data_IF_375403927729
#
_entry.id   IF_375403927729
#
_cell.length_a   1.000
_cell.length_b   1.000
_cell.length_c   1.000
_cell.angle_alpha   90.00
_cell.angle_beta   90.00
_cell.angle_gamma   90.00
#
_symmetry.space_group_name_H-M   'P 1'
#
loop_
_entity.id
_entity.type
_entity.pdbx_description
1 polymer ?
#
# COMPACT_ATOMS: atom_id res chain seq x y z
N UNK A 1 -14.29 -33.63 44.80
CA UNK A 1 -14.77 -32.05 44.91
C UNK A 1 -13.84 -31.34 45.25
N UNK A 2 -13.87 -30.19 44.48
CA UNK A 2 -12.40 -29.02 45.05
C UNK A 2 -12.42 -28.43 43.83
N UNK A 3 -12.69 -27.64 42.68
CA UNK A 3 -11.82 -26.96 42.10
C UNK A 3 -11.32 -26.12 42.79
N UNK A 4 -10.41 -25.17 42.26
CA UNK A 4 -10.11 -24.00 42.71
C UNK A 4 -10.27 -22.74 42.05
N UNK A 5 -10.92 -21.94 42.25
CA UNK A 5 -12.00 -20.66 41.75
C UNK A 5 -10.23 -19.95 41.43
N UNK A 6 -10.54 -19.08 40.12
CA UNK A 6 -9.49 -18.20 40.05
C UNK A 6 -10.17 -16.79 39.69
N UNK A 7 -9.67 -16.10 40.52
CA UNK A 7 -10.43 -14.75 40.60
C UNK A 7 -10.12 -13.93 39.49
N UNK A 8 -10.65 -13.09 39.23
CA UNK A 8 -11.07 -12.04 37.75
C UNK A 8 -10.02 -10.90 38.46
N UNK A 9 -9.39 -10.54 37.28
CA UNK A 9 -9.17 -9.18 37.25
C UNK A 9 -9.56 -8.30 37.63
N UNK A 10 -9.01 -7.17 37.93
CA UNK A 10 -9.82 -5.70 38.34
C UNK A 10 -9.89 -4.70 37.10
N UNK A 11 -11.06 -4.23 36.49
CA UNK A 11 -11.40 -3.33 35.30
C UNK A 11 -10.94 -2.29 35.91
N UNK A 12 -9.71 -2.08 34.77
CA UNK A 12 -9.28 -0.52 34.29
C UNK A 12 -10.37 0.39 33.86
N UNK A 13 -10.14 1.28 34.28
CA UNK A 13 -11.36 2.69 34.45
C UNK A 13 -10.41 3.63 33.71
N UNK A 14 -11.02 4.31 31.94
CA UNK A 14 -10.76 4.71 30.97
C UNK A 14 -11.08 6.07 31.43
N UNK A 15 -9.82 7.10 31.21
CA UNK A 15 -10.30 8.70 31.14
C UNK A 15 -11.23 9.32 30.34
N UNK A 16 -11.69 10.51 30.97
CA UNK A 16 -12.44 11.16 30.18
C UNK A 16 -11.63 12.08 28.90
N UNK A 17 -12.79 11.84 28.03
CA UNK A 17 -12.59 12.52 26.32
C UNK A 17 -13.21 14.47 27.11
N UNK A 18 -12.13 15.01 26.45
CA UNK A 18 -12.08 16.76 26.62
C UNK A 18 -13.11 17.36 25.32
N UNK A 19 -14.07 18.02 26.24
CA UNK A 19 -14.88 18.96 25.15
C UNK A 19 -14.66 20.18 24.37
N UNK A 20 -15.03 20.26 23.02
CA UNK A 20 -14.48 21.12 21.84
C UNK A 20 -15.13 22.45 22.43
N UNK A 21 -14.72 24.08 22.64
CA UNK A 21 -14.92 25.00 22.69
C UNK A 21 -15.58 25.77 21.60
N UNK A 22 -16.97 25.91 22.00
CA UNK A 22 -18.07 27.05 20.80
C UNK A 22 -17.13 28.42 20.40
N UNK A 23 -16.90 29.06 19.68
CA UNK A 23 -16.39 30.56 19.51
C UNK A 23 -17.65 31.51 19.23
N UNK A 24 -17.63 32.33 20.44
CA UNK A 24 -19.17 33.87 20.20
C UNK A 24 -17.85 34.60 20.64
N UNK A 25 -18.03 35.76 19.81
CA UNK A 25 -17.93 37.03 19.87
C UNK A 25 -17.47 37.74 20.82
N UNK A 26 -16.64 38.51 19.99
CA UNK A 26 -16.59 39.94 20.92
C UNK A 26 -15.54 41.02 20.07
N UNK A 27 -16.60 42.57 19.58
CA UNK A 27 -16.24 43.42 19.32
C UNK A 27 -15.12 44.39 20.33
N UNK A 28 -14.82 45.53 19.85
CA UNK A 28 -14.20 46.65 20.74
C UNK A 28 -15.14 47.89 20.46
N UNK A 29 -15.21 48.61 21.27
CA UNK A 29 -15.66 50.00 20.72
C UNK A 29 -14.34 51.21 20.90
N UNK A 30 -14.90 52.24 20.13
CA UNK A 30 -14.03 53.45 20.67
C UNK A 30 -14.22 54.64 19.27
N UNK A 31 -14.51 55.40 18.94
CA UNK A 31 -15.06 56.39 20.45
C UNK A 31 -14.66 57.74 19.36
N UNK A 32 -15.62 59.18 19.71
CA UNK A 32 -15.49 60.32 19.72
C UNK A 32 -16.86 60.93 18.79
N UNK A 33 -17.45 62.04 19.41
CA UNK A 33 -17.97 62.75 18.77
C UNK A 33 -17.36 64.12 18.74
N UNK A 34 -18.11 65.02 17.50
CA UNK A 34 -17.78 66.41 17.63
C UNK A 34 -18.76 66.88 15.96
N UNK A 35 -19.07 67.63 16.43
CA UNK A 35 -20.61 68.97 16.13
C UNK A 35 -20.23 70.21 15.27
N UNK A 36 -20.14 69.76 13.65
CA UNK A 36 -20.51 71.45 13.12
C UNK A 36 -21.21 71.27 11.73
N UNK A 37 -22.19 72.04 11.66
CA UNK A 37 -22.46 72.63 10.93
C UNK A 37 -23.12 72.12 9.29
N UNK A 38 -23.95 72.11 9.23
CA UNK A 38 -24.87 71.84 7.54
C UNK A 38 -24.02 72.65 6.06
N UNK A 39 -23.67 71.63 5.12
CA UNK A 39 -24.38 72.55 3.84
C UNK A 39 -24.76 71.14 3.29
N UNK A 40 -26.03 71.93 2.74
CA UNK A 40 -27.00 70.95 1.64
C UNK A 40 -26.59 71.04 0.14
N UNK A 41 -26.57 69.75 -0.21
CA UNK A 41 -26.05 69.91 -1.86
C UNK A 41 -27.26 68.34 -2.24
N UNK A 42 -28.37 68.79 -3.22
CA UNK A 42 -29.40 68.04 -3.57
C UNK A 42 -28.12 66.56 -4.55
N UNK A 43 -28.45 65.86 -4.04
CA UNK A 43 -27.90 64.20 -4.70
C UNK A 43 -29.44 63.92 -5.92
N UNK A 44 -29.18 63.48 -6.85
CA UNK A 44 -30.27 63.38 -7.83
C UNK A 44 -30.73 62.02 -7.41
N UNK A 45 -32.33 61.77 -7.16
CA UNK A 45 -32.61 60.63 -7.05
C UNK A 45 -32.70 59.59 -8.34
N UNK A 46 -32.04 57.81 -7.88
CA UNK A 46 -31.81 57.24 -9.29
C UNK A 46 -33.24 57.00 -9.71
N UNK A 47 -33.56 57.07 -11.13
CA UNK A 47 -34.84 56.66 -11.55
C UNK A 47 -34.60 55.05 -11.13
N UNK A 48 -36.83 54.80 -10.94
CA UNK A 48 -36.56 52.96 -10.93
C UNK A 48 -36.33 52.83 -12.35
N UNK A 49 -35.59 51.72 -11.78
CA UNK A 49 -35.20 51.09 -12.55
C UNK A 49 -35.92 49.65 -13.48
N UNK A 50 -36.32 49.80 -14.28
CA UNK A 50 -36.76 48.99 -15.41
C UNK A 50 -36.92 47.57 -15.65
N UNK A 51 -38.04 46.83 -15.35
CA UNK A 51 -38.35 45.09 -15.28
C UNK A 51 -37.26 45.29 -16.69
N UNK A 52 -35.73 45.05 -16.66
CA UNK A 52 -35.00 44.45 -17.64
C UNK A 52 -35.24 42.57 -17.47
N UNK A 53 -35.68 41.88 -18.07
CA UNK A 53 -35.67 40.59 -18.74
C UNK A 53 -34.48 40.16 -18.36
N UNK A 54 -34.56 38.68 -16.20
CA UNK A 54 -33.12 38.37 -16.44
C UNK A 54 -32.52 37.45 -17.50
N UNK A 55 -31.30 37.61 -17.73
CA UNK A 55 -30.68 37.32 -18.53
C UNK A 55 -30.56 36.04 -18.74
N UNK A 56 -31.31 34.84 -20.04
CA UNK A 56 -30.66 33.72 -19.81
C UNK A 56 -30.01 33.07 -18.94
N UNK A 57 -30.05 32.15 -17.82
CA UNK A 57 -28.79 31.50 -17.53
C UNK A 57 -27.87 30.89 -18.12
N UNK A 58 -26.65 30.94 -18.66
CA UNK A 58 -26.05 30.34 -19.64
C UNK A 58 -26.60 28.58 -19.86
N UNK A 59 -27.15 28.49 -21.10
CA UNK A 59 -27.30 27.10 -21.09
C UNK A 59 -25.98 26.48 -21.43
N UNK A 60 -26.11 25.83 -20.02
CA UNK A 60 -25.12 24.49 -19.90
C UNK A 60 -24.75 24.08 -20.95
N UNK A 61 -23.54 24.28 -21.40
CA UNK A 61 -22.87 24.13 -23.10
C UNK A 61 -23.11 22.50 -22.94
N UNK A 62 -24.21 21.96 -23.52
CA UNK A 62 -24.34 20.05 -23.69
C UNK A 62 -22.99 19.91 -24.35
N UNK A 63 -21.92 19.63 -23.82
CA UNK A 63 -20.35 18.69 -24.92
C UNK A 63 -21.76 17.98 -25.52
N UNK A 64 -21.31 17.94 -26.81
CA UNK A 64 -21.97 17.13 -28.05
C UNK A 64 -20.53 15.85 -27.55
N UNK A 65 -21.26 14.67 -27.12
CA UNK A 65 -20.46 13.29 -27.35
C UNK A 65 -20.30 12.58 -28.46
N UNK A 66 -19.57 12.44 -29.41
CA UNK A 66 -19.85 11.55 -30.92
C UNK A 66 -20.59 10.58 -30.63
N UNK A 67 -21.46 10.17 -31.14
CA UNK A 67 -22.40 8.95 -31.16
C UNK A 67 -21.37 7.49 -31.16
N UNK A 68 -20.45 7.36 -31.79
CA UNK A 68 -19.30 6.45 -32.17
C UNK A 68 -18.24 6.29 -30.72
N UNK A 69 -18.02 7.33 -29.84
CA UNK A 69 -17.71 7.51 -28.66
C UNK A 69 -18.26 6.89 -27.58
N UNK A 70 -19.24 6.71 -27.91
CA UNK A 70 -20.55 7.09 -26.77
C UNK A 70 -20.61 4.89 -26.88
N UNK A 71 -20.92 4.56 -28.05
CA UNK A 71 -20.80 3.59 -28.55
C UNK A 71 -19.81 2.30 -27.98
N UNK A 72 -18.63 2.61 -28.18
CA UNK A 72 -17.07 2.34 -27.88
C UNK A 72 -16.89 2.23 -26.25
N UNK A 73 -17.90 2.73 -25.69
CA UNK A 73 -17.73 3.11 -24.14
C UNK A 73 -18.75 2.31 -23.42
N UNK A 74 -20.20 1.91 -24.26
CA UNK A 74 -20.59 1.27 -24.08
C UNK A 74 -20.28 -0.40 -24.10
N UNK A 75 -19.95 -0.87 -25.55
CA UNK A 75 -18.84 -1.72 -25.59
C UNK A 75 -17.74 -1.94 -24.37
N UNK A 76 -17.40 -1.07 -23.68
CA UNK A 76 -16.07 -1.26 -23.16
C UNK A 76 -16.83 -1.70 -21.36
N UNK A 77 -17.96 -1.13 -21.32
CA UNK A 77 -18.36 -1.64 -20.07
C UNK A 77 -19.07 -2.65 -20.01
N UNK A 78 -19.85 -3.44 -21.25
CA UNK A 78 -20.82 -4.65 -21.36
C UNK A 78 -19.57 -5.80 -21.19
N UNK A 79 -18.35 -5.21 -21.79
CA UNK A 79 -17.25 -6.30 -21.61
C UNK A 79 -16.47 -6.32 -20.40
N UNK A 80 -16.73 -5.60 -19.59
CA UNK A 80 -16.07 -5.13 -18.13
C UNK A 80 -16.93 -5.92 -17.38
N UNK A 81 -18.11 -5.99 -17.10
CA UNK A 81 -19.49 -6.56 -16.52
C UNK A 81 -19.23 -8.20 -16.72
N UNK A 82 -18.85 -8.50 -18.19
CA UNK A 82 -18.71 -9.98 -18.59
C UNK A 82 -17.93 -10.46 -17.59
N UNK A 83 -16.54 -9.51 -17.89
CA UNK A 83 -15.54 -10.24 -17.13
C UNK A 83 -15.73 -10.05 -16.03
N UNK A 84 -15.84 -9.17 -15.23
CA UNK A 84 -16.19 -9.18 -13.80
C UNK A 84 -17.15 -10.30 -13.45
N UNK A 85 -18.17 -10.66 -13.49
CA UNK A 85 -19.07 -11.75 -13.14
C UNK A 85 -17.98 -13.19 -13.59
N UNK A 86 -17.70 -13.57 -14.46
CA UNK A 86 -16.51 -14.50 -14.87
C UNK A 86 -15.35 -14.66 -13.88
N UNK A 87 -14.76 -13.32 -12.94
CA UNK A 87 -13.68 -13.09 -12.61
C UNK A 87 -14.44 -13.21 -10.78
N UNK A 88 -16.04 -13.10 -10.60
CA UNK A 88 -16.47 -13.16 -8.96
C UNK A 88 -17.28 -14.76 -9.38
N UNK A 89 -17.59 -15.24 -10.32
CA UNK A 89 -18.58 -15.98 -10.18
C UNK A 89 -17.44 -17.84 -10.40
N UNK A 90 -16.24 -17.90 -10.97
CA UNK A 90 -15.46 -19.00 -11.74
C UNK A 90 -14.00 -18.34 -11.01
N UNK A 91 -13.39 -17.17 -11.19
CA UNK A 91 -11.54 -17.22 -10.96
C UNK A 91 -11.72 -17.08 -9.62
N UNK A 92 -12.01 -16.50 -8.97
CA UNK A 92 -11.61 -15.93 -7.51
C UNK A 92 -12.09 -17.19 -6.60
N UNK A 93 -13.03 -17.89 -6.60
CA UNK A 93 -13.13 -19.24 -5.81
C UNK A 93 -12.18 -20.33 -6.39
N UNK A 94 -11.87 -20.27 -7.75
CA UNK A 94 -10.46 -21.25 -8.06
C UNK A 94 -9.21 -20.41 -7.31
N UNK A 95 -9.34 -19.89 -7.11
CA UNK A 95 -7.67 -18.96 -7.03
C UNK A 95 -7.41 -18.97 -5.49
N UNK A 96 -8.74 -18.65 -4.80
CA UNK A 96 -9.07 -19.17 -2.87
C UNK A 96 -8.58 -20.70 -2.78
N UNK A 97 -8.90 -21.48 -3.74
CA UNK A 97 -8.49 -22.86 -3.99
C UNK A 97 -7.30 -23.36 -4.01
N UNK A 98 -6.51 -22.70 -4.59
CA UNK A 98 -5.20 -22.39 -5.11
C UNK A 98 -3.90 -22.29 -4.31
N UNK A 99 -4.37 -21.06 -3.70
CA UNK A 99 -3.62 -20.38 -2.55
C UNK A 99 -3.81 -20.97 -1.42
N UNK A 100 -5.20 -21.61 -0.74
CA UNK A 100 -5.20 -22.57 0.30
C UNK A 100 -4.30 -24.06 -0.22
N UNK A 101 -4.73 -24.00 -0.98
CA UNK A 101 -3.55 -25.68 -1.41
C UNK A 101 -1.81 -25.19 -1.23
N UNK A 102 -1.58 -23.87 -1.75
CA UNK A 102 -0.13 -23.83 -2.07
C UNK A 102 0.16 -23.45 -0.33
N UNK A 103 -0.63 -22.82 0.66
CA UNK A 103 -0.79 -22.80 2.23
C UNK A 103 -0.41 -24.24 2.77
N UNK A 104 -1.17 -24.58 2.32
CA UNK A 104 -0.86 -26.17 2.79
C UNK A 104 0.44 -26.95 2.63
N UNK A 105 1.23 -26.58 1.18
CA UNK A 105 2.41 -26.84 1.26
C UNK A 105 3.46 -27.29 1.79
N UNK A 106 4.23 -28.57 2.23
CA UNK A 106 5.28 -28.30 2.81
C UNK A 106 6.70 -27.02 2.58
N UNK A 107 6.31 -26.44 1.46
CA UNK A 107 7.14 -25.27 1.28
C UNK A 107 7.04 -23.95 2.39
N UNK A 108 6.24 -23.94 2.47
CA UNK A 108 5.40 -23.19 3.49
C UNK A 108 4.73 -23.84 4.53
N UNK A 109 5.42 -24.43 4.89
CA UNK A 109 5.42 -25.23 6.26
C UNK A 109 6.74 -25.69 7.02
N UNK A 110 7.36 -25.40 6.70
CA UNK A 110 8.56 -25.67 7.60
C UNK A 110 8.76 -25.72 8.83
N UNK A 111 9.36 -27.07 9.92
CA UNK A 111 9.01 -27.14 10.95
C UNK A 111 10.24 -26.46 11.89
N UNK A 112 10.90 -26.87 10.95
CA UNK A 112 12.72 -26.27 11.60
C UNK A 112 13.01 -24.92 10.95
N UNK A 113 13.40 -24.00 11.02
CA UNK A 113 13.56 -22.76 10.31
C UNK A 113 14.93 -22.91 10.14
N UNK A 114 15.99 -23.77 10.81
CA UNK A 114 17.22 -24.05 10.60
C UNK A 114 17.24 -24.49 9.06
N UNK A 115 16.60 -24.91 8.57
CA UNK A 115 16.52 -25.70 7.16
C UNK A 115 16.39 -24.42 6.32
N UNK A 116 16.06 -23.27 6.73
CA UNK A 116 15.92 -22.52 5.90
C UNK A 116 17.49 -21.77 5.54
N UNK A 117 18.22 -21.79 6.41
CA UNK A 117 19.76 -21.25 6.81
C UNK A 117 21.02 -21.63 5.16
N UNK A 118 21.12 -20.56 4.07
CA UNK A 118 21.68 -20.32 3.45
C UNK A 118 23.26 -20.61 3.35
N UNK A 119 24.39 -21.49 2.91
CA UNK A 119 25.55 -21.40 3.39
C UNK A 119 25.79 -20.23 2.84
N UNK A 120 26.90 -19.92 3.86
CA UNK A 120 27.89 -18.49 3.91
C UNK A 120 29.04 -18.80 3.95
N UNK A 121 29.63 -19.11 2.91
CA UNK A 121 31.55 -19.36 3.32
C UNK A 121 32.26 -17.67 3.27
N UNK A 122 31.80 -16.76 4.41
CA UNK A 122 32.68 -16.07 4.40
C UNK A 122 34.03 -16.55 5.31
N UNK A 123 35.02 -16.26 5.06
CA UNK A 123 36.30 -16.98 5.86
C UNK A 123 36.17 -16.23 7.52
N UNK A 124 36.16 -17.03 8.80
CA UNK A 124 36.10 -16.57 10.19
C UNK A 124 37.72 -15.99 10.36
N UNK A 125 38.15 -14.95 10.35
CA UNK A 125 39.29 -14.41 11.19
C UNK A 125 39.78 -15.39 12.34
N UNK A 126 41.16 -15.81 11.78
CA UNK A 126 41.41 -16.64 13.34
C UNK A 126 42.24 -15.17 13.78
N UNK A 127 42.27 -14.99 15.23
CA UNK A 127 43.11 -13.96 15.58
C UNK A 127 44.71 -14.53 15.82
N UNK A 128 44.76 -15.42 15.92
CA UNK A 128 46.44 -15.99 15.64
C UNK A 128 46.95 -15.72 14.53
N UNK A 129 46.57 -16.56 13.37
CA UNK A 129 46.78 -16.01 12.22
C UNK A 129 46.70 -14.77 11.73
N UNK A 130 45.75 -13.68 12.22
CA UNK A 130 45.79 -12.17 11.34
C UNK A 130 46.85 -12.06 12.77
N UNK A 131 46.95 -12.37 13.35
CA UNK A 131 48.51 -11.48 14.51
C UNK A 131 49.66 -11.99 13.89
N UNK A 132 49.66 -13.20 12.99
CA UNK A 132 50.79 -13.48 12.78
C UNK A 132 51.15 -12.81 10.88
N UNK A 133 50.32 -12.51 10.56
CA UNK A 133 49.65 -11.96 9.35
C UNK A 133 49.84 -10.10 9.28
N UNK A 134 49.69 -9.79 10.53
CA UNK A 134 50.48 -8.49 10.73
C UNK A 134 51.64 -8.27 11.01
N UNK A 135 52.14 -9.06 12.02
CA UNK A 135 53.24 -9.25 12.46
C UNK A 135 54.23 -9.47 11.13
N UNK A 136 54.17 -10.16 9.92
CA UNK A 136 54.75 -10.53 8.29
C UNK A 136 54.35 -9.13 7.62
N UNK A 137 53.39 -8.84 8.22
CA UNK A 137 53.12 -7.00 7.00
C UNK A 137 54.36 -6.00 7.73
N UNK A 138 54.52 -6.32 9.35
CA UNK A 138 54.97 -5.36 9.46
C UNK A 138 56.63 -5.57 9.88
N UNK A 139 57.07 -6.50 9.02
CA UNK A 139 58.37 -6.85 8.94
C UNK A 139 58.67 -6.48 7.35
N UNK A 140 57.53 -7.01 6.04
CA UNK A 140 57.76 -6.36 5.03
C UNK A 140 58.02 -4.84 4.57
N UNK A 141 56.89 -4.50 5.85
CA UNK A 141 56.80 -2.55 5.51
C UNK A 141 58.20 -1.65 6.59
N UNK A 142 58.56 -2.47 7.01
CA UNK A 142 59.98 -2.49 7.95
C UNK A 142 61.32 -2.86 6.69
N UNK A 143 61.26 -3.20 5.82
CA UNK A 143 62.12 -3.23 4.55
C UNK A 143 61.87 -2.13 3.60
N UNK A 144 60.65 -2.29 2.95
CA UNK A 144 60.18 -1.16 2.02
C UNK A 144 60.04 0.35 2.39
N UNK A 145 61.20 0.72 2.84
CA UNK A 145 61.08 2.35 3.30
C UNK A 145 61.58 3.16 2.43
N UNK A 146 61.26 3.11 1.19
CA UNK A 146 61.56 3.95 0.06
C UNK A 146 59.99 3.59 -1.20
N UNK A 147 59.70 5.14 -1.66
CA UNK A 147 58.71 5.89 -2.61
C UNK A 147 56.97 5.05 -2.69
N UNK A 148 56.40 6.02 -1.76
CA UNK A 148 55.21 6.41 -2.50
C UNK A 148 54.28 5.55 -3.46
N UNK A 149 52.99 5.26 -2.92
CA UNK A 149 51.71 5.98 -3.14
C UNK A 149 50.59 5.91 -1.88
N UNK A 150 50.08 6.81 -1.89
CA UNK A 150 48.71 6.62 -0.82
C UNK A 150 47.68 6.51 -2.13
N UNK A 151 46.96 5.36 -2.69
CA UNK A 151 46.05 4.89 -3.30
C UNK A 151 45.43 4.28 -3.19
N UNK A 152 43.84 4.29 -3.06
CA UNK A 152 42.90 3.63 -2.78
C UNK A 152 42.78 2.73 -2.19
N UNK A 153 42.26 1.92 -1.14
CA UNK A 153 42.33 0.65 -0.34
C UNK A 153 40.40 0.32 -0.51
N UNK A 154 39.84 1.11 -1.63
CA UNK A 154 38.61 1.01 -1.71
C UNK A 154 38.10 -0.23 -2.61
N UNK A 155 39.13 -0.62 -3.69
CA UNK A 155 39.25 -1.81 -4.57
C UNK A 155 39.85 -2.93 -4.33
N UNK A 156 39.90 -3.11 -3.34
CA UNK A 156 40.46 -4.97 -3.01
C UNK A 156 38.97 -5.37 -2.58
N UNK A 157 38.16 -5.88 -3.59
CA UNK A 157 37.21 -6.95 -3.56
C UNK A 157 37.02 -7.76 -2.73
N UNK A 158 35.96 -8.01 -1.90
CA UNK A 158 36.16 -8.64 -0.26
C UNK A 158 36.86 -10.33 -0.26
N UNK A 159 37.83 -10.10 0.70
CA UNK A 159 38.72 -11.70 0.80
C UNK A 159 37.94 -12.81 0.49
N UNK A 160 36.42 -13.12 0.16
CA UNK A 160 35.39 -14.16 -0.02
C UNK A 160 35.05 -14.18 -1.00
N UNK A 161 34.79 -15.45 -1.39
CA UNK A 161 34.27 -15.92 -2.30
C UNK A 161 32.70 -15.43 -3.42
N UNK A 162 32.24 -16.06 -4.11
CA UNK A 162 30.85 -16.01 -4.09
C UNK A 162 29.76 -16.15 -3.14
N UNK A 163 28.93 -15.07 -2.15
CA UNK A 163 27.80 -15.14 -1.51
C UNK A 163 26.45 -15.74 -2.76
N UNK A 164 25.96 -16.55 -3.17
CA UNK A 164 24.57 -17.14 -3.65
C UNK A 164 23.33 -16.08 -2.47
N UNK A 165 22.12 -15.92 -3.28
CA UNK A 165 21.10 -16.28 -2.78
C UNK A 165 20.48 -17.51 -2.09
N UNK A 166 19.72 -17.18 -1.52
CA UNK A 166 19.20 -17.98 -0.91
C UNK A 166 18.01 -18.91 -1.93
N UNK A 167 18.16 -20.35 -1.73
CA UNK A 167 17.95 -20.72 -3.10
C UNK A 167 16.05 -21.31 -2.20
N UNK A 168 15.89 -21.37 -1.18
CA UNK A 168 14.31 -21.52 -1.10
C UNK A 168 13.36 -20.47 -1.20
N UNK A 169 14.16 -19.47 -0.54
CA UNK A 169 13.10 -18.37 -0.47
C UNK A 169 12.98 -17.57 -2.20
N UNK A 170 14.23 -18.06 -2.58
CA UNK A 170 14.27 -17.22 -4.54
C UNK A 170 12.91 -18.16 -4.97
N UNK A 171 12.56 -19.55 -5.09
CA UNK A 171 12.17 -20.54 -5.58
C UNK A 171 10.41 -19.64 -4.86
N UNK A 172 10.37 -19.47 -3.37
CA UNK A 172 9.21 -19.17 -3.24
C UNK A 172 8.38 -17.45 -4.12
N UNK A 173 9.46 -16.90 -3.99
CA UNK A 173 9.73 -15.51 -4.21
C UNK A 173 9.27 -15.91 -5.47
N UNK A 174 9.15 -16.57 -6.63
CA UNK A 174 8.95 -17.14 -8.22
C UNK A 174 7.61 -17.30 -8.29
N UNK A 175 6.92 -17.96 -6.95
CA UNK A 175 5.59 -18.68 -7.10
C UNK A 175 4.87 -17.36 -6.83
N UNK A 176 5.39 -16.62 -5.72
CA UNK A 176 4.93 -15.55 -5.25
C UNK A 176 4.22 -14.28 -6.20
N UNK A 177 5.69 -13.51 -6.70
CA UNK A 177 5.29 -12.52 -7.81
C UNK A 177 4.22 -12.31 -8.82
N UNK A 178 4.23 -13.84 -9.54
CA UNK A 178 3.08 -13.82 -10.75
C UNK A 178 1.29 -13.80 -9.90
N UNK A 179 1.34 -14.34 -8.56
CA UNK A 179 0.12 -13.88 -7.66
C UNK A 179 -0.23 -12.67 -7.20
N UNK A 180 1.13 -12.03 -7.00
CA UNK A 180 0.66 -10.85 -6.68
C UNK A 180 0.46 -9.86 -7.68
N UNK A 181 0.84 -9.85 -9.27
CA UNK A 181 0.63 -9.64 -10.26
C UNK A 181 -0.81 -9.50 -10.42
N UNK A 182 -1.57 -10.56 -10.32
CA UNK A 182 -2.74 -11.37 -10.69
C UNK A 182 -3.37 -10.85 -10.35
N UNK A 183 -3.53 -10.59 -8.75
CA UNK A 183 -4.55 -9.89 -7.69
C UNK A 183 -4.45 -8.62 -8.14
N UNK A 184 -3.38 -7.80 -8.22
CA UNK A 184 -3.63 -6.26 -8.88
C UNK A 184 -4.32 -6.88 -10.18
N UNK A 185 -3.91 -7.28 -11.54
CA UNK A 185 -5.10 -7.04 -12.14
C UNK A 185 -6.23 -7.09 -12.04
N UNK A 186 -6.56 -8.58 -11.53
CA UNK A 186 -7.96 -8.04 -11.05
C UNK A 186 -8.68 -7.27 -10.55
N UNK A 187 -7.93 -7.00 -9.50
CA UNK A 187 -8.35 -5.59 -8.15
C UNK A 187 -8.70 -3.95 -8.96
N UNK A 188 -7.73 -4.13 -10.25
CA UNK A 188 -7.94 -2.71 -11.00
C UNK A 188 -9.25 -3.07 -12.27
N UNK A 189 -9.24 -4.34 -12.78
CA UNK A 189 -10.46 -4.65 -13.52
C UNK A 189 -11.90 -4.53 -12.18
N UNK A 190 -11.87 -4.31 -11.08
CA UNK A 190 -13.11 -4.95 -10.57
C UNK A 190 -13.49 -2.68 -10.10
N UNK A 191 -11.94 -2.62 -9.73
CA UNK A 191 -12.08 -0.73 -9.70
C UNK A 191 -12.24 -0.29 -10.73
N UNK A 192 -12.08 -0.36 -12.06
CA UNK A 192 -12.66 0.23 -12.98
C UNK A 192 -14.06 -0.14 -13.78
N UNK A 193 -14.39 -1.44 -13.68
CA UNK A 193 -15.73 -1.66 -13.19
C UNK A 193 -17.18 -0.65 -12.23
N UNK A 194 -16.83 -1.00 -10.89
CA UNK A 194 -17.29 -0.29 -9.90
C UNK A 194 -17.06 1.15 -10.16
N UNK A 195 -16.27 1.75 -10.83
CA UNK A 195 -16.46 3.30 -10.91
C UNK A 195 -17.38 3.57 -12.09
N UNK A 196 -17.51 2.91 -13.17
CA UNK A 196 -18.07 3.07 -14.24
C UNK A 196 -19.49 2.99 -14.42
N UNK A 197 -19.87 2.13 -13.04
CA UNK A 197 -21.34 2.11 -12.17
C UNK A 197 -21.83 3.19 -11.69
N UNK A 198 -21.17 4.61 -10.91
CA UNK A 198 -21.52 5.07 -10.24
C UNK A 198 -22.16 6.23 -10.94
N UNK A 199 -23.74 6.60 -10.50
CA UNK A 199 -24.86 7.17 -11.31
C UNK A 199 -24.39 8.56 -11.20
N UNK A 200 -25.32 9.53 -12.31
CA UNK A 200 -25.34 10.98 -11.89
C UNK A 200 -25.60 11.78 -10.97
N UNK A 201 -24.83 12.26 -10.37
CA UNK A 201 -25.21 13.18 -8.81
C UNK A 201 -26.83 13.66 -8.98
N UNK A 202 -27.49 13.09 -8.52
CA UNK A 202 -28.98 13.59 -7.89
C UNK A 202 -28.83 13.76 -6.54
N UNK A 203 -29.91 15.18 -6.13
CA UNK A 203 -30.33 15.62 -5.20
C UNK A 203 -31.01 14.82 -4.22
N UNK A 204 -30.40 13.85 -3.54
CA UNK A 204 -31.27 12.73 -2.80
C UNK A 204 -30.92 11.27 -3.02
N UNK A 205 -31.14 10.61 -2.26
CA UNK A 205 -31.23 9.04 -2.46
C UNK A 205 -29.21 8.61 -2.25
N UNK A 206 -28.26 9.27 -1.92
CA UNK A 206 -26.97 9.25 -1.74
C UNK A 206 -26.70 7.81 -0.93
N UNK A 207 -28.09 6.76 -0.63
CA UNK A 207 -27.08 6.10 0.50
C UNK A 207 -26.26 4.96 -0.19
N UNK A 208 -27.20 4.46 -1.73
CA UNK A 208 -25.92 3.26 -2.34
C UNK A 208 -24.75 4.53 -2.70
N UNK A 209 -24.61 5.19 -3.27
CA UNK A 209 -23.21 5.87 -3.52
C UNK A 209 -22.70 6.36 -2.43
N UNK A 210 -22.96 6.26 -1.33
CA UNK A 210 -22.33 6.22 -0.15
C UNK A 210 -21.71 4.93 0.58
N UNK A 211 -22.53 3.90 0.11
CA UNK A 211 -21.44 2.23 0.26
C UNK A 211 -20.89 2.23 -1.07
N UNK A 212 -21.18 2.68 -1.98
CA UNK A 212 -19.92 1.98 -2.94
C UNK A 212 -18.93 2.97 -2.62
N UNK A 213 -18.80 4.19 -2.32
CA UNK A 213 -17.51 5.05 -2.13
C UNK A 213 -17.08 4.53 -1.10
N UNK A 214 -17.22 3.60 0.25
CA UNK A 214 -17.10 3.25 1.17
C UNK A 214 -16.47 1.93 0.64
N UNK A 215 -17.12 0.93 -0.16
CA UNK A 215 -16.39 -0.30 -1.03
C UNK A 215 -15.31 0.18 -1.81
N UNK A 216 -15.08 0.99 -2.04
CA UNK A 216 -14.71 1.85 -3.24
C UNK A 216 -13.39 2.13 -2.40
N UNK A 217 -13.08 3.04 -1.05
CA UNK A 217 -11.95 2.98 -0.33
C UNK A 217 -11.38 1.77 0.36
N UNK A 218 -12.28 0.88 0.26
CA UNK A 218 -11.35 -0.76 1.04
C UNK A 218 -10.56 -1.29 -0.36
N UNK A 219 -11.24 -0.86 -1.82
CA UNK A 219 -10.28 -1.61 -3.01
C UNK A 219 -9.05 -0.64 -3.06
N UNK A 220 -9.22 0.28 -3.08
CA UNK A 220 -7.92 1.46 -2.95
C UNK A 220 -6.76 1.23 -1.78
N UNK A 221 -7.43 0.89 -0.36
CA UNK A 221 -6.59 0.74 0.44
C UNK A 221 -6.10 -0.82 0.37
N UNK A 222 -6.18 -1.81 0.03
CA UNK A 222 -6.23 -3.37 -0.58
C UNK A 222 -5.09 -3.14 -1.99
N UNK A 223 -5.17 -1.99 -2.52
CA UNK A 223 -4.24 -2.07 -3.71
C UNK A 223 -3.13 -1.78 -3.35
N UNK A 224 -2.94 -0.66 -2.60
CA UNK A 224 -1.87 -0.16 -2.06
C UNK A 224 -0.85 -1.11 -1.34
N UNK A 225 -1.90 -1.51 -0.29
CA UNK A 225 -1.31 -2.93 0.28
C UNK A 225 -0.39 -3.60 -0.71
N UNK A 226 -1.15 -4.26 -1.76
CA UNK A 226 -0.58 -5.51 -2.76
C UNK A 226 0.70 -4.65 -3.26
N UNK A 227 0.72 -3.39 -3.83
CA UNK A 227 1.52 -2.96 -3.95
C UNK A 227 2.90 -2.83 -3.10
N UNK A 228 2.53 -2.34 -2.03
CA UNK A 228 3.53 -3.10 -1.31
C UNK A 228 4.45 -3.99 -1.11
N UNK A 229 3.86 -5.27 -1.21
CA UNK A 229 4.28 -6.36 -1.77
C UNK A 229 5.67 -6.01 -2.54
N UNK A 230 5.37 -5.68 -3.57
CA UNK A 230 6.70 -5.95 -4.59
C UNK A 230 8.22 -5.14 -4.13
N UNK A 231 7.51 -3.61 -3.19
CA UNK A 231 8.62 -3.13 -2.34
C UNK A 231 9.27 -3.81 -1.57
N UNK A 232 8.49 -4.76 -0.88
CA UNK A 232 9.42 -5.31 0.50
C UNK A 232 9.79 -6.84 -0.36
N UNK A 233 9.72 -7.40 -1.06
CA UNK A 233 10.74 -8.50 -2.10
C UNK A 233 11.84 -7.36 -2.51
N UNK A 234 11.99 -6.38 -3.22
CA UNK A 234 13.14 -5.42 -3.54
C UNK A 234 14.02 -5.39 -1.95
N UNK A 235 13.14 -4.66 -1.10
CA UNK A 235 13.69 -4.48 -0.22
C UNK A 235 14.58 -5.69 0.93
N UNK A 236 14.13 -6.88 0.61
CA UNK A 236 14.92 -8.50 1.06
C UNK A 236 15.96 -8.14 0.21
N UNK A 237 16.37 -8.35 -0.45
CA UNK A 237 17.33 -8.53 -2.01
C UNK A 237 18.68 -7.09 -1.36
N UNK A 238 18.45 -6.30 -1.19
CA UNK A 238 18.73 -5.00 -0.83
C UNK A 238 19.46 -4.96 0.66
N UNK A 239 18.78 -5.43 1.06
CA UNK A 239 19.05 -5.23 2.85
C UNK A 239 19.92 -6.96 3.50
N UNK A 240 19.54 -7.54 2.53
CA UNK A 240 20.50 -9.07 2.11
C UNK A 240 21.66 -9.16 1.59
N UNK A 241 21.72 -8.23 0.46
CA UNK A 241 22.65 -7.24 0.35
C UNK A 241 23.83 -6.67 0.74
N UNK A 242 23.47 -6.07 2.07
CA UNK A 242 23.99 -5.22 2.38
C UNK A 242 24.76 -5.96 3.41
N UNK A 243 23.80 -6.68 4.13
CA UNK A 243 24.40 -7.64 5.29
C UNK A 243 25.25 -8.49 4.69
N UNK A 244 25.58 -9.10 3.59
CA UNK A 244 26.57 -9.91 3.13
C UNK A 244 27.83 -8.82 2.70
N UNK A 245 27.73 -7.72 2.26
CA UNK A 245 28.90 -7.27 2.03
C UNK A 245 29.82 -6.81 2.92
N UNK A 246 28.63 -6.10 4.71
CA UNK A 246 29.08 -5.57 5.83
C UNK A 246 29.93 -7.50 6.44
N UNK A 247 28.82 -8.93 6.78
CA UNK A 247 29.75 -9.37 7.16
C UNK A 247 30.99 -9.80 5.97
N UNK A 248 31.80 -10.04 4.67
CA UNK A 248 32.59 -9.58 4.36
C UNK A 248 33.89 -8.79 4.34
N UNK A 249 33.12 -7.90 4.47
CA UNK A 249 34.35 -6.47 4.92
C UNK A 249 34.43 -6.69 6.60
N UNK A 250 33.68 -7.03 7.15
CA UNK A 250 33.88 -7.17 8.63
C UNK A 250 33.85 -8.44 9.12
N UNK A 251 34.79 -9.75 8.77
CA UNK A 251 34.00 -10.73 9.17
C UNK A 251 34.33 -11.26 10.34
N UNK A 252 35.18 -10.29 11.72
CA UNK A 252 35.50 -10.17 13.08
C UNK A 252 34.03 -10.18 13.46
N UNK A 253 32.98 -9.38 12.95
CA UNK A 253 31.48 -9.42 13.64
C UNK A 253 31.17 -10.52 12.99
N UNK A 254 30.68 -11.31 14.43
CA UNK A 254 29.40 -12.20 13.95
C UNK A 254 28.14 -12.04 13.76
N UNK A 255 27.59 -10.56 14.33
CA UNK A 255 26.28 -10.47 14.14
C UNK A 255 25.82 -10.24 12.92
N UNK A 256 26.52 -9.89 11.72
CA UNK A 256 26.32 -9.57 10.49
C UNK A 256 25.96 -10.88 9.66
N UNK A 257 26.94 -11.97 10.07
CA UNK A 257 26.53 -13.69 9.87
C UNK A 257 25.27 -14.00 10.39
N UNK A 258 24.89 -14.04 11.70
CA UNK A 258 23.40 -13.76 12.20
C UNK A 258 22.30 -13.30 10.95
N UNK A 259 22.36 -11.85 11.44
CA UNK A 259 21.39 -10.72 10.44
C UNK A 259 21.02 -11.28 9.02
N UNK A 260 22.33 -12.02 8.22
CA UNK A 260 21.83 -12.87 7.22
C UNK A 260 20.79 -13.95 6.90
N UNK A 261 21.18 -14.73 8.18
CA UNK A 261 19.81 -15.48 8.39
C UNK A 261 18.77 -15.48 9.04
N UNK A 262 18.57 -14.07 9.60
CA UNK A 262 17.51 -13.72 10.20
C UNK A 262 16.62 -12.70 9.46
N UNK A 263 17.13 -12.17 8.70
CA UNK A 263 16.61 -11.69 7.21
C UNK A 263 15.72 -12.97 6.29
N UNK A 264 16.47 -13.60 6.18
CA UNK A 264 16.23 -14.96 5.21
C UNK A 264 14.80 -15.82 6.08
N UNK A 265 14.96 -15.70 7.52
CA UNK A 265 14.01 -16.23 8.43
C UNK A 265 12.78 -15.16 8.41
N UNK A 266 13.28 -13.95 8.36
CA UNK A 266 11.60 -12.87 8.03
C UNK A 266 11.25 -13.12 6.83
N UNK A 267 11.83 -13.37 5.78
CA UNK A 267 11.12 -13.24 4.97
C UNK A 267 10.47 -13.98 3.97
N UNK A 268 10.90 -15.59 5.22
CA UNK A 268 10.20 -16.66 4.52
C UNK A 268 8.73 -16.21 5.08
N UNK A 269 8.66 -15.96 6.38
CA UNK A 269 7.77 -15.33 7.68
C UNK A 269 6.41 -15.15 6.40
N UNK A 270 7.26 -13.53 6.33
CA UNK A 270 6.47 -12.63 5.20
C UNK A 270 5.91 -13.03 3.67
N UNK A 271 6.78 -13.81 3.65
CA UNK A 271 6.49 -14.50 2.37
C UNK A 271 4.68 -15.65 2.45
N UNK A 272 4.77 -16.00 3.48
CA UNK A 272 3.86 -16.93 3.99
C UNK A 272 2.15 -15.91 4.39
N UNK A 273 2.80 -14.65 4.62
CA UNK A 273 1.66 -13.85 5.31
C UNK A 273 0.92 -13.57 3.95
N UNK A 274 2.12 -12.66 2.80
CA UNK A 274 1.41 -12.20 1.75
C UNK A 274 1.11 -13.37 1.01
N UNK A 275 0.93 -14.57 0.92
CA UNK A 275 0.06 -15.50 0.32
C UNK A 275 -1.17 -15.77 0.96
N UNK A 276 -1.19 -15.30 2.46
CA UNK A 276 -2.50 -15.14 3.26
C UNK A 276 -3.67 -14.20 2.59
N UNK A 277 -2.82 -13.03 2.66
CA UNK A 277 -3.07 -11.81 2.39
C UNK A 277 -3.79 -12.08 1.44
N UNK A 278 -3.05 -12.05 0.32
CA UNK A 278 -3.79 -12.34 -1.19
C UNK A 278 -4.86 -13.34 -1.47
N UNK A 279 -5.18 -14.13 -0.36
CA UNK A 279 -6.22 -15.10 -0.58
C UNK A 279 -7.01 -14.46 -0.03
N UNK A 280 -6.99 -13.73 0.91
CA UNK A 280 -7.94 -13.17 1.98
C UNK A 280 -9.05 -11.76 1.22
N UNK A 281 -7.76 -11.23 0.46
CA UNK A 281 -8.44 -10.57 -0.58
C UNK A 281 -9.63 -10.98 -1.64
N UNK A 282 -9.14 -12.07 -2.40
CA UNK A 282 -10.24 -12.82 -3.00
C UNK A 282 -11.23 -13.24 -2.30
N UNK A 283 -11.19 -13.81 -1.05
CA UNK A 283 -12.45 -14.07 -0.39
C UNK A 283 -13.34 -12.91 0.02
N UNK A 284 -12.41 -11.82 0.28
CA UNK A 284 -13.72 -10.75 1.05
C UNK A 284 -13.99 -10.14 -0.27
N UNK A 285 -13.33 -10.48 -1.26
CA UNK A 285 -14.17 -9.62 -2.90
C UNK A 285 -15.07 -10.56 -3.40
N UNK A 286 -15.20 -12.25 -3.08
CA UNK A 286 -16.71 -12.68 -3.72
C UNK A 286 -17.30 -12.56 -2.63
N UNK A 287 -17.18 -12.20 -1.06
CA UNK A 287 -18.49 -11.93 0.05
C UNK A 287 -18.96 -10.62 -0.63
N UNK A 288 -18.52 -9.70 -1.14
CA UNK A 288 -18.67 -8.00 -1.23
C UNK A 288 -19.49 -8.20 -2.69
N UNK A 289 -18.79 -8.74 -3.56
CA UNK A 289 -19.31 -9.06 -5.38
C UNK A 289 -20.69 -9.38 -5.41
N UNK A 290 -21.08 -10.71 -4.23
CA UNK A 290 -22.14 -10.90 -4.32
C UNK A 290 -23.89 -10.36 -3.45
N UNK A 291 -23.10 -9.47 -2.69
CA UNK A 291 -24.25 -8.17 -2.46
C UNK A 291 -24.37 -7.54 -2.98
N UNK A 292 -23.62 -6.77 -3.35
CA UNK A 292 -23.56 -5.40 -4.45
C UNK A 292 -23.88 -6.06 -5.94
N UNK A 293 -23.75 -7.24 -6.61
CA UNK A 293 -23.95 -7.07 -7.59
C UNK A 293 -25.84 -7.29 -8.10
N UNK A 294 -26.43 -7.38 -6.95
CA UNK A 294 -27.98 -6.95 -7.69
C UNK A 294 -28.17 -5.50 -7.59
N UNK A 295 -27.76 -5.00 -6.62
CA UNK A 295 -28.08 -3.49 -6.41
C UNK A 295 -27.12 -2.57 -7.44
N UNK A 296 -26.09 -2.74 -7.96
CA UNK A 296 -25.23 -2.18 -9.59
C UNK A 296 -26.15 -2.68 -10.66
N UNK A 297 -26.39 -4.01 -10.73
CA UNK A 297 -27.42 -3.73 -11.64
C UNK A 297 -29.06 -3.47 -12.14
N UNK A 298 -29.80 -3.12 -10.63
CA UNK A 298 -30.89 -2.45 -10.57
C UNK A 298 -30.67 -1.14 -11.26
N UNK A 299 -29.71 0.05 -10.53
CA UNK A 299 -29.18 0.92 -10.96
C UNK A 299 -29.25 0.85 -12.63
N UNK A 300 -28.69 -0.50 -13.24
CA UNK A 300 -28.35 -0.09 -14.75
C UNK A 300 -29.50 -0.38 -15.43
N UNK A 301 -30.73 -0.97 -15.05
CA UNK A 301 -32.11 -1.25 -15.49
C UNK A 301 -32.75 -0.18 -15.53
N UNK A 302 -32.71 0.56 -14.36
CA UNK A 302 -33.22 2.13 -14.45
C UNK A 302 -32.82 2.90 -15.14
N UNK A 303 -31.59 2.88 -15.97
CA UNK A 303 -31.25 3.68 -16.59
C UNK A 303 -31.69 3.77 -17.88
N UNK A 304 -31.57 2.41 -18.34
CA UNK A 304 -32.26 1.67 -19.77
C UNK A 304 -33.62 2.11 -19.89
N UNK A 305 -34.88 1.93 -19.15
CA UNK A 305 -36.34 1.87 -18.91
C UNK A 305 -36.99 3.20 -18.78
N UNK A 306 -36.12 4.17 -18.83
CA UNK A 306 -36.52 5.57 -18.68
C UNK A 306 -37.02 6.30 -20.22
N UNK A 307 -37.93 6.03 -21.32
CA UNK A 307 -38.67 6.76 -22.25
C UNK A 307 -39.64 6.96 -21.86
#
# INVERSE_FOLDING_TARGET
MGEPRLGRPPRLSSPPVPASPSTSTTSPQEGRAGSRRCFRFPFPVPAPFARGARPPAPAMATLRVQPEAQAKVDVFREDLCSKTENLLGSYFPKKISELDAFLKEPVLNEANLSNLKAPLDIPVPDPVKEKEKEERKKQQEKEDKDEKKKGDDEDKGPPCGPVNCNEKIVVLLQRLKPEIKDVIEQLNLVTTWLQLQIPRIEDGNNFGVAVQEKVFELMTTLHTKLEGFHTQISKYFSERGDAVTKAAKQPHVGDYRQLVHELDEAEYRDIRLMVMEIRNAYVRRRGQGQKQLPQATHSLTLQAGGE
#
